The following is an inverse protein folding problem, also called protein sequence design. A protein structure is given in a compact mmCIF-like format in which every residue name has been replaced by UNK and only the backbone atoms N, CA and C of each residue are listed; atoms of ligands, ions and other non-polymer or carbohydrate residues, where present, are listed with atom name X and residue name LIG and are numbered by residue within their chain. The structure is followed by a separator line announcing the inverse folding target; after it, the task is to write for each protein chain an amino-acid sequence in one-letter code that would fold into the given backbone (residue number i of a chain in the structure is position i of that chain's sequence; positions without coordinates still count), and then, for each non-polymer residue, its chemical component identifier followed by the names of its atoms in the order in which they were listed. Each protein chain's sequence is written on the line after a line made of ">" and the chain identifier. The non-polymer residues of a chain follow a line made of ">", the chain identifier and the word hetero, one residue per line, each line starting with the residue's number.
data_IF_328944620272
#
_entry.id   IF_328944620272
#
_cell.length_a   1.000
_cell.length_b   1.000
_cell.length_c   1.000
_cell.angle_alpha   90.00
_cell.angle_beta   90.00
_cell.angle_gamma   90.00
#
_symmetry.space_group_name_H-M   'P 1'
#
loop_
_entity.id
_entity.type
_entity.pdbx_description
1 polymer ?
#
# COMPACT_ATOMS: atom_id res chain seq x y z
N UNK A 1 -10.37 -18.40 33.36
CA UNK A 1 -10.91 -20.29 32.65
C UNK A 1 -12.04 -20.03 32.00
N UNK A 2 -13.27 -18.80 32.19
CA UNK A 2 -14.31 -18.81 31.57
C UNK A 2 -13.83 -18.05 30.73
N UNK A 3 -13.69 -16.89 30.63
CA UNK A 3 -13.18 -15.96 29.57
C UNK A 3 -12.60 -17.09 28.07
N UNK A 4 -11.81 -17.82 28.65
CA UNK A 4 -10.64 -18.48 27.84
C UNK A 4 -11.93 -19.43 26.84
N UNK A 5 -12.61 -20.39 27.78
CA UNK A 5 -13.73 -21.24 27.37
C UNK A 5 -14.71 -20.63 26.25
N UNK A 6 -14.91 -19.32 26.61
CA UNK A 6 -16.13 -18.64 26.01
C UNK A 6 -15.43 -18.56 24.37
N UNK A 7 -13.55 -17.96 24.26
CA UNK A 7 -13.22 -17.74 23.18
C UNK A 7 -12.94 -18.56 22.35
N UNK A 8 -12.63 -20.07 23.12
CA UNK A 8 -12.38 -20.98 22.07
C UNK A 8 -13.57 -21.41 21.12
N UNK A 9 -14.83 -21.39 21.89
CA UNK A 9 -16.27 -21.58 21.04
C UNK A 9 -16.24 -20.49 19.77
N UNK A 10 -15.96 -19.34 19.78
CA UNK A 10 -15.65 -18.70 18.98
C UNK A 10 -15.55 -18.95 17.31
N UNK A 11 -14.72 -19.55 17.18
CA UNK A 11 -14.18 -19.76 15.99
C UNK A 11 -15.22 -21.48 15.64
N UNK A 12 -15.45 -22.21 16.27
CA UNK A 12 -16.82 -23.05 15.76
C UNK A 12 -17.90 -22.56 15.14
N UNK A 13 -18.06 -21.64 16.37
CA UNK A 13 -19.81 -21.02 16.07
C UNK A 13 -19.66 -20.18 14.99
N UNK A 14 -18.27 -19.59 14.30
CA UNK A 14 -18.38 -19.01 13.23
C UNK A 14 -18.72 -19.33 11.79
N UNK A 15 -17.79 -21.08 11.77
CA UNK A 15 -18.49 -21.31 10.68
C UNK A 15 -19.53 -21.80 10.64
N UNK A 16 -20.03 -22.36 11.53
CA UNK A 16 -21.68 -23.02 11.88
C UNK A 16 -22.44 -21.29 11.21
N UNK A 17 -22.50 -20.21 11.86
CA UNK A 17 -23.40 -19.24 11.50
C UNK A 17 -22.48 -18.78 10.05
N UNK A 18 -21.75 -19.09 9.59
CA UNK A 18 -21.87 -18.73 7.87
C UNK A 18 -22.67 -19.77 7.19
N UNK A 19 -22.36 -20.93 7.73
CA UNK A 19 -23.48 -22.04 6.91
C UNK A 19 -24.97 -22.07 6.79
N UNK A 20 -25.50 -21.78 8.19
CA UNK A 20 -27.30 -21.14 7.94
C UNK A 20 -27.09 -19.85 7.65
N UNK A 21 -26.20 -18.80 7.39
CA UNK A 21 -26.43 -17.52 6.68
C UNK A 21 -26.25 -17.89 4.96
N UNK A 22 -25.95 -19.11 4.47
CA UNK A 22 -25.71 -19.32 3.74
C UNK A 22 -26.94 -20.79 3.32
N UNK A 23 -27.24 -21.41 4.44
CA UNK A 23 -28.38 -21.68 4.13
C UNK A 23 -30.11 -21.01 3.88
N UNK A 24 -29.84 -20.29 4.76
CA UNK A 24 -31.36 -18.99 5.06
C UNK A 24 -31.17 -18.50 3.50
N UNK A 25 -30.09 -18.41 2.62
CA UNK A 25 -29.68 -17.48 1.63
C UNK A 25 -29.85 -16.07 1.68
N UNK A 26 -29.39 -15.76 2.70
CA UNK A 26 -29.13 -14.26 3.22
C UNK A 26 -27.89 -13.28 2.53
N UNK A 27 -28.08 -12.07 1.98
CA UNK A 27 -26.89 -11.72 1.52
C UNK A 27 -26.32 -10.88 2.31
N UNK A 28 -25.40 -11.85 3.30
CA UNK A 28 -24.92 -10.65 4.31
C UNK A 28 -23.47 -11.25 4.63
N UNK A 29 -22.63 -10.96 5.29
CA UNK A 29 -20.97 -11.61 5.51
C UNK A 29 -20.59 -11.32 6.84
N UNK A 30 -20.32 -12.80 7.98
CA UNK A 30 -20.62 -12.46 9.20
C UNK A 30 -19.23 -12.87 9.15
N UNK A 31 -18.19 -11.06 9.63
CA UNK A 31 -16.81 -11.25 9.82
C UNK A 31 -16.43 -11.98 11.03
N UNK A 32 -16.86 -11.50 12.15
CA UNK A 32 -16.72 -12.08 13.67
C UNK A 32 -17.50 -11.96 14.81
N UNK A 33 -17.27 -12.93 15.68
CA UNK A 33 -17.82 -13.23 16.80
C UNK A 33 -17.30 -13.10 17.94
N UNK A 34 -18.33 -11.93 19.07
CA UNK A 34 -17.21 -11.71 20.30
C UNK A 34 -18.02 -12.54 21.39
N UNK A 35 -17.46 -13.23 22.58
CA UNK A 35 -18.24 -13.19 23.79
C UNK A 35 -17.98 -12.25 24.48
N UNK A 36 -19.45 -11.81 25.76
CA UNK A 36 -19.10 -10.79 26.79
C UNK A 36 -18.11 -11.71 27.75
N UNK A 37 -17.24 -10.94 28.21
CA UNK A 37 -16.37 -12.05 28.89
C UNK A 37 -17.14 -12.84 30.88
N UNK A 38 -18.66 -12.71 30.26
CA UNK A 38 -19.56 -13.59 31.50
C UNK A 38 -19.87 -14.68 30.33
N UNK A 39 -19.57 -14.93 29.04
CA UNK A 39 -20.57 -15.45 28.62
C UNK A 39 -21.93 -15.70 27.97
N UNK A 40 -22.47 -14.99 28.63
CA UNK A 40 -23.73 -14.78 28.70
C UNK A 40 -24.73 -14.41 27.62
N UNK A 41 -23.67 -13.36 26.81
CA UNK A 41 -24.24 -12.93 25.42
C UNK A 41 -22.92 -13.47 24.31
N UNK A 42 -23.19 -13.05 23.26
CA UNK A 42 -22.80 -13.30 21.77
C UNK A 42 -22.79 -12.15 20.80
N UNK A 43 -21.89 -11.31 20.35
CA UNK A 43 -22.17 -10.37 19.29
C UNK A 43 -21.55 -10.64 18.02
N UNK A 44 -22.94 -10.66 17.41
CA UNK A 44 -22.31 -11.59 15.86
C UNK A 44 -21.92 -9.79 15.02
N UNK A 45 -20.57 -9.37 14.80
CA UNK A 45 -20.75 -8.78 13.65
C UNK A 45 -20.65 -9.05 12.63
N UNK A 46 -21.59 -8.66 11.48
CA UNK A 46 -21.87 -8.78 10.32
C UNK A 46 -21.96 -7.74 9.33
N UNK A 47 -21.40 -7.62 7.96
CA UNK A 47 -21.53 -6.78 6.89
C UNK A 47 -22.41 -7.16 5.68
N UNK A 48 -23.44 -6.05 5.24
CA UNK A 48 -24.51 -6.63 4.46
C UNK A 48 -24.35 -4.89 3.41
N UNK A 49 -24.64 -5.10 2.50
CA UNK A 49 -25.21 -3.69 1.15
C UNK A 49 -26.46 -3.18 1.15
N UNK A 50 -27.72 -4.38 1.60
CA UNK A 50 -28.67 -4.15 1.87
C UNK A 50 -29.38 -4.46 3.20
N UNK A 51 -30.40 -3.84 3.53
CA UNK A 51 -31.45 -4.26 4.98
C UNK A 51 -31.34 -6.14 4.57
N UNK A 52 -30.71 -6.76 5.94
CA UNK A 52 -31.63 -7.96 5.43
C UNK A 52 -32.34 -8.08 6.60
N UNK A 53 -33.00 -9.26 6.47
CA UNK A 53 -34.49 -9.96 7.58
C UNK A 53 -33.37 -10.92 8.24
N UNK A 54 -32.94 -10.95 9.61
CA UNK A 54 -32.25 -11.68 10.32
C UNK A 54 -33.45 -12.57 11.29
N UNK A 55 -34.55 -12.09 11.07
CA UNK A 55 -35.35 -13.10 12.24
C UNK A 55 -35.44 -14.35 12.52
N UNK A 56 -35.42 -15.30 11.20
CA UNK A 56 -35.55 -16.57 11.29
C UNK A 56 -34.06 -17.23 11.94
N UNK A 57 -33.18 -16.41 11.35
CA UNK A 57 -31.67 -16.63 11.34
C UNK A 57 -31.44 -16.33 13.01
N UNK A 58 -31.89 -15.61 13.96
CA UNK A 58 -31.69 -15.67 15.37
C UNK A 58 -31.95 -17.13 15.65
N UNK A 59 -33.75 -17.33 15.05
CA UNK A 59 -34.05 -18.58 15.53
C UNK A 59 -33.36 -19.86 15.64
N UNK A 60 -32.91 -19.70 14.24
CA UNK A 60 -31.36 -20.75 14.35
C UNK A 60 -30.93 -20.75 15.49
N UNK A 61 -30.21 -19.41 15.02
CA UNK A 61 -28.56 -19.10 16.12
C UNK A 61 -29.01 -19.77 17.82
N UNK A 62 -30.33 -19.13 18.48
CA UNK A 62 -30.37 -19.58 19.88
C UNK A 62 -30.81 -20.92 20.14
N UNK A 63 -31.55 -21.66 19.15
CA UNK A 63 -31.31 -23.43 19.12
C UNK A 63 -30.27 -24.10 19.31
N UNK A 64 -29.33 -23.60 18.43
CA UNK A 64 -27.89 -24.32 18.24
C UNK A 64 -26.83 -23.62 19.59
N UNK A 65 -26.68 -22.05 19.78
CA UNK A 65 -26.09 -22.00 20.49
C UNK A 65 -26.38 -21.73 22.07
N UNK A 66 -27.48 -21.71 22.03
CA UNK A 66 -28.57 -21.78 23.60
C UNK A 66 -27.60 -20.58 24.59
N UNK A 67 -27.35 -19.02 23.76
CA UNK A 67 -26.87 -17.73 24.17
C UNK A 67 -27.51 -16.99 23.66
N UNK A 68 -27.67 -15.72 24.62
CA UNK A 68 -28.16 -14.26 23.70
C UNK A 68 -27.27 -13.86 22.87
N UNK A 69 -28.41 -14.02 21.78
CA UNK A 69 -27.49 -13.28 20.44
C UNK A 69 -27.88 -11.80 19.88
N UNK A 70 -27.13 -11.01 19.69
CA UNK A 70 -26.93 -9.56 19.47
C UNK A 70 -26.35 -9.25 17.73
N UNK A 71 -27.02 -8.88 17.25
CA UNK A 71 -26.42 -8.87 15.62
C UNK A 71 -26.21 -7.41 15.86
N UNK A 72 -24.85 -6.80 15.36
CA UNK A 72 -24.31 -5.47 15.17
C UNK A 72 -23.80 -5.77 13.79
N UNK A 73 -24.82 -4.80 13.04
CA UNK A 73 -24.10 -4.08 12.04
C UNK A 73 -22.95 -3.26 11.29
N UNK A 74 -21.59 -3.79 10.92
CA UNK A 74 -20.76 -3.27 11.06
C UNK A 74 -19.96 -2.19 9.24
N UNK A 75 -19.47 -1.25 9.20
CA UNK A 75 -18.92 -0.88 7.44
C UNK A 75 -18.05 -1.64 7.13
N UNK A 76 -17.63 -1.48 6.16
CA UNK A 76 -16.69 -2.27 5.34
C UNK A 76 -15.66 -1.93 5.94
N UNK A 77 -15.29 -0.64 5.80
CA UNK A 77 -13.63 -0.16 6.84
C UNK A 77 -14.05 -0.92 7.93
N UNK A 78 -14.50 -0.74 8.69
CA UNK A 78 -14.28 -1.73 10.17
C UNK A 78 -14.58 -3.01 10.06
N UNK A 79 -15.19 -3.81 9.41
CA UNK A 79 -14.97 -4.88 8.89
C UNK A 79 -13.07 -5.73 8.38
N UNK A 80 -12.61 -4.80 7.18
CA UNK A 80 -11.46 -4.95 6.80
C UNK A 80 -10.38 -4.28 8.67
N UNK A 81 -10.74 -3.56 9.16
CA UNK A 81 -10.32 -3.23 10.38
C UNK A 81 -9.69 -4.44 10.83
N UNK A 82 -11.13 -5.34 11.33
CA UNK A 82 -11.06 -6.38 12.05
C UNK A 82 -10.23 -8.00 11.46
N UNK A 83 -10.92 -8.03 10.20
CA UNK A 83 -10.10 -9.15 9.80
C UNK A 83 -8.52 -8.62 9.22
N UNK A 84 -8.18 -7.58 8.85
CA UNK A 84 -6.79 -7.31 8.79
C UNK A 84 -6.44 -7.47 7.52
N UNK A 85 -5.55 -7.66 7.25
CA UNK A 85 -4.83 -7.40 5.32
C UNK A 85 -4.16 -6.83 5.19
N UNK A 86 -3.57 -6.72 4.10
CA UNK A 86 -2.28 -5.96 3.99
C UNK A 86 -2.68 -4.96 2.47
N UNK A 87 -2.52 -3.63 3.06
CA UNK A 87 -2.72 -2.62 1.97
C UNK A 87 -1.99 -2.73 0.85
N UNK A 88 -2.18 -1.58 -0.54
CA UNK A 88 -1.73 -1.69 -1.59
C UNK A 88 0.19 -0.74 -1.07
N UNK A 89 0.10 -0.48 -0.06
CA UNK A 89 1.49 -0.06 0.50
C UNK A 89 2.36 -0.95 0.75
N UNK A 90 1.92 -2.63 0.55
CA UNK A 90 2.97 -3.27 1.15
C UNK A 90 2.59 -3.66 2.60
N UNK A 91 2.25 -3.09 3.34
CA UNK A 91 2.32 -3.04 4.99
C UNK A 91 0.89 -3.21 5.09
N UNK A 92 0.88 -3.93 6.66
CA UNK A 92 -0.88 -3.84 7.18
C UNK A 92 -1.65 -2.75 7.02
N UNK A 93 -2.86 -3.27 7.29
CA UNK A 93 -4.16 -2.49 7.07
C UNK A 93 -3.53 -1.03 8.13
N UNK A 94 -3.49 0.19 7.93
CA UNK A 94 -3.82 1.49 8.72
C UNK A 94 -4.84 1.14 9.90
N UNK A 95 -5.91 0.77 9.07
CA UNK A 95 -7.30 0.43 10.19
C UNK A 95 -6.84 -0.23 11.02
N UNK A 96 -6.43 -1.45 11.20
CA UNK A 96 -6.31 -2.50 12.41
C UNK A 96 -5.25 -2.46 13.15
N UNK A 97 -4.25 -1.27 12.86
CA UNK A 97 -2.61 -1.53 13.53
C UNK A 97 -3.31 0.03 14.43
N UNK A 98 -3.30 1.13 14.10
CA UNK A 98 -2.91 2.73 15.38
C UNK A 98 -4.34 3.26 14.39
N UNK A 99 -4.76 3.38 12.88
CA UNK A 99 -5.65 4.56 12.62
C UNK A 99 -7.12 4.17 13.00
N UNK A 100 -7.84 4.53 14.12
CA UNK A 100 -9.23 4.28 14.32
C UNK A 100 -10.07 4.83 14.28
N UNK A 101 -10.14 6.32 14.18
CA UNK A 101 -10.61 7.44 13.46
C UNK A 101 -10.98 7.45 12.14
N UNK A 102 -12.69 6.53 11.42
CA UNK A 102 -12.34 6.68 10.25
C UNK A 102 -14.12 8.25 9.40
N UNK A 103 -13.16 8.90 9.52
CA UNK A 103 -13.56 10.22 8.91
C UNK A 103 -13.87 9.46 7.05
N UNK A 104 -15.01 10.15 6.72
CA UNK A 104 -15.79 9.90 5.18
C UNK A 104 -14.66 11.12 4.36
N UNK A 105 -14.11 10.32 3.15
CA UNK A 105 -12.86 10.35 2.48
C UNK A 105 -13.44 11.08 1.59
N UNK A 106 -13.53 12.81 0.74
CA UNK A 106 -14.06 13.02 -0.83
C UNK A 106 -13.01 12.66 -1.67
N UNK A 107 -13.22 12.92 -3.37
CA UNK A 107 -12.44 12.66 -4.44
C UNK A 107 -11.83 14.08 -4.61
N UNK A 108 -11.98 15.54 -3.69
CA UNK A 108 -11.00 16.48 -3.56
C UNK A 108 -9.74 16.21 -2.81
N UNK A 109 -9.77 15.64 -1.76
CA UNK A 109 -8.22 15.31 -1.56
C UNK A 109 -7.14 14.62 -2.45
N UNK A 110 -7.79 14.22 -3.03
CA UNK A 110 -6.83 13.44 -4.09
C UNK A 110 -6.97 14.13 -5.16
N UNK A 111 -7.20 15.51 -5.71
CA UNK A 111 -7.30 16.44 -6.51
C UNK A 111 -6.20 17.49 -6.30
N UNK A 112 -5.98 18.08 -4.79
CA UNK A 112 -5.13 18.62 -4.31
C UNK A 112 -3.79 17.88 -4.12
N UNK A 113 -3.67 16.57 -3.86
CA UNK A 113 -2.47 15.74 -3.54
C UNK A 113 -1.84 15.63 -5.19
N UNK A 114 -2.79 16.25 -6.56
CA UNK A 114 -2.10 15.61 -7.90
C UNK A 114 -2.28 14.76 -8.18
N UNK A 115 -3.34 13.53 -7.42
CA UNK A 115 -2.94 12.19 -7.81
C UNK A 115 -4.17 11.30 -8.98
N UNK A 116 -4.01 11.17 -9.65
CA UNK A 116 -4.77 10.57 -10.94
C UNK A 116 -5.98 10.00 -10.12
N UNK A 117 -6.92 10.84 -10.82
CA UNK A 117 -8.52 10.44 -10.25
C UNK A 117 -9.05 8.94 -11.20
N UNK A 118 -7.94 8.03 -10.95
CA UNK A 118 -8.80 6.38 -10.89
C UNK A 118 -9.62 5.72 -9.72
N UNK A 119 -10.52 5.35 -10.13
CA UNK A 119 -11.00 5.09 -8.18
C UNK A 119 -10.60 3.57 -7.91
N UNK A 120 -10.19 2.43 -9.18
CA UNK A 120 -8.72 1.36 -8.42
C UNK A 120 -7.80 1.84 -7.72
N UNK A 121 -7.29 3.12 -8.26
CA UNK A 121 -6.08 3.47 -7.42
C UNK A 121 -6.24 4.03 -6.10
N UNK A 122 -7.30 4.83 -5.84
CA UNK A 122 -7.62 5.36 -4.73
C UNK A 122 -8.47 4.59 -3.82
N UNK A 123 -9.18 2.86 -4.17
CA UNK A 123 -9.90 2.51 -3.19
C UNK A 123 -8.98 1.97 -2.59
N UNK A 124 -9.00 1.45 -1.21
CA UNK A 124 -8.29 0.77 -0.13
C UNK A 124 -9.30 -0.46 -0.64
N UNK A 125 -9.12 -1.41 0.67
CA UNK A 125 -8.99 -2.78 0.30
C UNK A 125 -10.39 -3.05 0.76
N UNK A 126 -10.85 -1.86 1.38
CA UNK A 126 -12.43 -2.22 2.03
C UNK A 126 -13.26 -1.61 0.93
N UNK A 127 -12.90 -1.29 -0.31
CA UNK A 127 -13.92 -0.98 -1.54
C UNK A 127 -14.12 0.58 -1.36
N UNK A 128 -13.80 1.07 -0.44
CA UNK A 128 -14.04 2.60 -0.15
C UNK A 128 -12.71 3.41 -0.61
N UNK A 129 -12.62 4.87 -0.49
CA UNK A 129 -11.40 5.44 -0.88
C UNK A 129 -10.54 5.49 -0.10
N UNK A 130 -9.00 5.34 -0.07
CA UNK A 130 -8.20 5.52 0.87
C UNK A 130 -8.10 6.60 2.18
N UNK A 131 -8.25 5.96 3.35
CA UNK A 131 -7.98 6.68 4.47
C UNK A 131 -6.94 7.97 4.59
N UNK A 132 -5.64 6.74 3.84
CA UNK A 132 -4.10 7.60 3.88
C UNK A 132 -4.25 9.04 3.20
N UNK A 133 -5.59 9.17 1.87
CA UNK A 133 -5.95 10.41 1.53
C UNK A 133 -6.25 11.23 2.67
N UNK A 134 -6.92 11.47 3.65
CA UNK A 134 -7.14 12.30 4.19
C UNK A 134 -5.75 12.78 5.70
N UNK A 135 -5.45 11.84 5.70
CA UNK A 135 -4.47 11.25 6.97
C UNK A 135 -3.02 12.47 6.44
N UNK A 136 -2.38 12.38 4.59
CA UNK A 136 -1.53 13.14 4.08
C UNK A 136 -1.69 14.31 4.09
N UNK A 137 -3.21 15.01 3.74
CA UNK A 137 -3.59 15.70 3.35
C UNK A 137 -3.30 17.25 3.74
N UNK A 138 -2.94 17.15 5.12
CA UNK A 138 -2.86 18.59 5.86
C UNK A 138 -1.35 18.15 5.88
N UNK A 139 -0.68 17.67 6.25
CA UNK A 139 1.01 17.69 5.98
C UNK A 139 1.50 17.99 4.44
N UNK A 140 0.93 17.50 2.91
CA UNK A 140 0.79 18.09 1.76
C UNK A 140 0.17 19.76 1.81
N UNK A 141 -0.54 19.91 2.01
CA UNK A 141 -1.02 21.23 2.19
C UNK A 141 -0.16 22.19 2.99
N UNK A 142 0.78 22.09 4.06
CA UNK A 142 1.84 22.83 4.50
C UNK A 142 3.12 22.82 4.16
N UNK A 143 3.23 21.79 3.33
CA UNK A 143 4.56 21.34 2.49
C UNK A 143 4.28 22.36 1.04
N UNK A 144 3.07 22.38 0.38
CA UNK A 144 3.36 22.84 -0.88
C UNK A 144 2.94 24.57 -0.41
N UNK A 145 2.50 25.01 1.44
CA UNK A 145 2.64 26.32 0.95
C UNK A 145 4.46 27.00 1.08
N UNK A 146 4.99 25.88 1.70
CA UNK A 146 6.58 26.13 1.15
C UNK A 146 7.28 26.59 0.13
N UNK A 147 6.92 25.67 -1.15
CA UNK A 147 6.84 26.52 -2.26
C UNK A 147 6.48 27.42 -2.57
N UNK A 148 7.32 28.20 -3.61
CA UNK A 148 6.89 29.70 -4.30
C UNK A 148 6.25 29.31 -5.41
N UNK A 149 5.01 29.45 -6.05
CA UNK A 149 4.61 29.67 -7.22
C UNK A 149 5.45 29.23 -8.64
N UNK A 150 5.26 28.47 -9.15
CA UNK A 150 5.92 28.18 -10.88
C UNK A 150 6.14 28.98 -11.67
N UNK A 151 5.21 30.32 -11.45
CA UNK A 151 5.26 31.85 -12.71
C UNK A 151 6.30 32.09 -12.24
N UNK A 152 6.86 32.68 -10.82
CA UNK A 152 7.90 33.43 -10.39
C UNK A 152 8.98 33.18 -11.17
N UNK A 153 9.36 34.02 -11.99
CA UNK A 153 10.88 34.15 -12.17
C UNK A 153 11.89 34.12 -11.33
N UNK A 154 12.68 33.97 -10.98
CA UNK A 154 14.09 34.23 -10.69
C UNK A 154 15.33 35.07 -11.62
N UNK A 155 15.38 36.01 -10.58
CA UNK A 155 16.17 36.97 -11.70
C UNK A 155 18.10 36.90 -10.65
N UNK A 156 18.94 36.55 -11.72
CA UNK A 156 20.27 36.64 -11.62
C UNK A 156 20.73 37.57 -12.02
N UNK A 157 22.29 37.70 -11.77
CA UNK A 157 23.32 38.49 -12.58
C UNK A 157 23.65 37.79 -14.12
N UNK A 158 23.53 36.62 -14.01
CA UNK A 158 23.85 35.82 -15.43
C UNK A 158 22.35 35.62 -15.97
N UNK A 159 21.44 35.63 -15.64
CA UNK A 159 19.91 36.03 -16.63
C UNK A 159 18.68 35.35 -15.53
N UNK A 160 17.31 35.37 -16.73
CA UNK A 160 16.05 35.02 -15.64
C UNK A 160 16.15 33.56 -15.82
N UNK A 161 15.93 33.06 -14.73
CA UNK A 161 15.31 31.90 -14.54
C UNK A 161 13.85 31.31 -13.96
N UNK A 162 13.26 30.25 -15.17
CA UNK A 162 12.31 29.89 -14.84
C UNK A 162 12.21 28.16 -14.32
N UNK A 163 10.75 27.90 -13.42
CA UNK A 163 10.97 27.01 -12.92
C UNK A 163 10.41 25.67 -13.72
N UNK A 164 10.73 24.81 -14.21
CA UNK A 164 10.54 23.74 -15.55
C UNK A 164 9.61 22.98 -14.46
N UNK A 165 10.12 22.14 -12.89
CA UNK A 165 9.63 21.08 -12.68
C UNK A 165 9.61 21.15 -11.08
N UNK A 166 8.56 20.73 -10.07
CA UNK A 166 8.61 20.65 -8.99
C UNK A 166 8.63 19.57 -8.52
N UNK A 167 9.60 18.77 -7.45
CA UNK A 167 9.17 17.90 -6.71
C UNK A 167 8.56 17.91 -4.94
N UNK A 168 7.62 17.73 -4.69
CA UNK A 168 7.06 18.60 -3.65
C UNK A 168 7.37 16.90 -2.54
N UNK A 169 7.83 16.22 -3.16
CA UNK A 169 8.11 15.02 -1.71
C UNK A 169 9.82 14.83 -2.06
N UNK A 170 10.47 15.50 -2.74
CA UNK A 170 11.47 15.42 -2.41
C UNK A 170 11.57 17.14 -1.83
N UNK A 171 11.56 17.94 -1.74
CA UNK A 171 11.92 19.49 -0.89
C UNK A 171 12.61 19.59 -2.47
N UNK A 172 12.63 20.09 -3.80
CA UNK A 172 13.29 20.35 -4.57
C UNK A 172 12.71 20.85 -5.88
N UNK A 173 13.24 21.97 -6.59
CA UNK A 173 12.99 22.33 -7.52
C UNK A 173 14.32 22.50 -8.93
N UNK A 174 13.40 22.42 -9.94
CA UNK A 174 14.62 22.68 -11.09
C UNK A 174 14.17 23.81 -12.06
N UNK A 175 15.02 24.76 -12.15
CA UNK A 175 15.45 26.19 -12.85
C UNK A 175 15.81 25.74 -14.40
N UNK A 176 15.49 26.82 -15.22
CA UNK A 176 16.62 26.59 -16.29
C UNK A 176 16.87 27.52 -16.76
N UNK A 177 17.99 28.28 -16.93
CA UNK A 177 17.93 30.00 -17.73
C UNK A 177 17.12 29.99 -18.92
N UNK A 178 17.45 31.33 -19.39
CA UNK A 178 16.13 31.86 -20.45
C UNK A 178 17.45 31.68 -21.52
N UNK A 179 16.88 30.56 -22.63
CA UNK A 179 18.07 30.57 -23.45
C UNK A 179 19.15 29.17 -23.25
N UNK A 180 19.21 28.42 -22.33
CA UNK A 180 19.50 26.91 -22.03
C UNK A 180 18.79 26.19 -21.48
N UNK A 181 18.11 25.97 -21.79
CA UNK A 181 16.80 24.48 -21.22
C UNK A 181 17.11 23.77 -21.49
N UNK A 182 18.39 23.18 -21.38
CA UNK A 182 18.90 21.66 -21.45
C UNK A 182 19.72 21.66 -20.21
N UNK A 183 19.97 22.88 -19.54
CA UNK A 183 20.64 22.94 -18.39
C UNK A 183 19.76 23.38 -16.84
N UNK A 184 19.74 22.13 -15.91
CA UNK A 184 18.69 22.08 -14.94
C UNK A 184 19.48 22.47 -13.88
N UNK A 185 19.03 23.31 -13.01
CA UNK A 185 19.62 23.75 -11.62
C UNK A 185 18.60 23.38 -10.89
N UNK A 186 19.36 22.62 -9.70
CA UNK A 186 18.75 21.73 -8.68
C UNK A 186 18.71 23.04 -7.36
N UNK A 187 17.48 23.83 -7.11
CA UNK A 187 17.18 24.32 -5.83
C UNK A 187 16.01 23.59 -4.91
N UNK A 188 16.33 24.14 -3.45
CA UNK A 188 15.45 23.74 -2.33
C UNK A 188 14.37 25.01 -2.44
N UNK A 189 13.54 25.19 -1.65
CA UNK A 189 12.44 26.06 -1.83
C UNK A 189 13.03 26.78 -0.80
N UNK A 190 13.85 26.86 0.15
CA UNK A 190 14.34 27.68 0.95
C UNK A 190 14.90 28.87 -0.01
N UNK A 191 16.00 28.18 -0.59
CA UNK A 191 16.81 28.72 -1.21
C UNK A 191 16.47 29.82 -2.23
N UNK A 192 14.98 29.54 -2.95
CA UNK A 192 14.38 29.72 -4.39
C UNK A 192 13.28 30.64 -3.61
N UNK A 193 13.17 30.73 -2.20
CA UNK A 193 12.63 31.52 -1.37
C UNK A 193 13.61 32.78 -0.97
N UNK A 194 14.38 32.73 -0.80
CA UNK A 194 15.61 33.75 -0.26
C UNK A 194 15.47 34.79 -1.36
N UNK A 195 16.19 34.22 -2.68
CA UNK A 195 16.16 34.35 -3.97
C UNK A 195 15.04 34.96 -4.70
N UNK A 196 13.89 34.53 -3.98
CA UNK A 196 12.66 35.58 -4.13
C UNK A 196 12.58 36.83 -3.33
N UNK A 197 12.92 36.76 -2.56
CA UNK A 197 13.19 37.81 -1.81
C UNK A 197 14.40 39.18 -1.57
N UNK A 198 14.99 38.76 -2.00
CA UNK A 198 16.03 39.46 -2.48
C UNK A 198 15.94 40.28 -3.48
N UNK A 199 15.01 39.26 -4.83
CA UNK A 199 14.46 39.93 -6.06
C UNK A 199 13.58 41.11 -5.66
N UNK A 200 13.06 41.24 -4.61
CA UNK A 200 11.70 41.94 -4.28
C UNK A 200 12.50 43.42 -3.85
N UNK A 201 13.55 43.02 -3.04
CA UNK A 201 14.58 44.27 -2.47
C UNK A 201 15.28 44.90 -3.55
N UNK A 202 15.35 44.21 -4.67
CA UNK A 202 16.17 45.03 -5.86
C UNK A 202 17.10 44.40 -5.99
N UNK A 203 17.84 43.75 -5.79
CA UNK A 203 19.51 43.09 -5.42
C UNK A 203 19.17 41.55 -6.07
N UNK A 204 20.20 41.34 -7.17
CA UNK A 204 20.26 40.42 -8.03
C UNK A 204 21.09 39.51 -7.34
N UNK A 205 21.26 37.97 -7.55
CA UNK A 205 22.03 36.84 -6.86
C UNK A 205 22.89 36.83 -7.90
N UNK A 206 24.21 36.83 -7.44
CA UNK A 206 25.24 36.57 -8.47
C UNK A 206 25.44 34.95 -9.52
N UNK A 207 24.40 33.82 -9.37
CA UNK A 207 24.38 32.57 -9.84
C UNK A 207 23.85 31.64 -9.39
N UNK A 208 23.19 30.52 -10.15
CA UNK A 208 22.03 29.80 -9.51
C UNK A 208 22.83 28.65 -9.02
N UNK A 209 23.77 28.44 -9.76
CA UNK A 209 25.07 27.47 -9.52
C UNK A 209 25.62 27.47 -7.78
N UNK A 210 25.71 28.62 -7.70
CA UNK A 210 26.95 28.85 -6.19
C UNK A 210 25.60 28.05 -5.08
N UNK A 211 24.38 27.79 -5.57
CA UNK A 211 23.35 27.60 -4.91
C UNK A 211 22.97 26.14 -4.60
N UNK A 212 23.18 25.60 -6.02
CA UNK A 212 23.00 24.28 -6.59
C UNK A 212 24.09 23.43 -5.94
N UNK A 213 25.22 23.55 -5.63
CA UNK A 213 26.65 23.09 -5.74
C UNK A 213 26.54 22.17 -3.96
N UNK A 214 25.81 23.16 -3.15
CA UNK A 214 25.28 22.40 -1.84
C UNK A 214 24.64 21.09 -1.62
N UNK A 215 24.22 20.37 -2.68
CA UNK A 215 23.27 19.25 -3.17
C UNK A 215 24.07 18.30 -3.41
N UNK A 216 25.52 18.23 -3.95
CA UNK A 216 26.62 17.17 -4.39
C UNK A 216 27.14 16.41 -3.61
N UNK A 217 27.36 16.73 -2.43
CA UNK A 217 28.19 15.83 -0.98
C UNK A 217 27.48 15.93 -0.05
N UNK A 218 26.62 15.28 0.38
CA UNK A 218 26.98 13.82 1.01
C UNK A 218 26.07 12.28 0.33
N UNK A 219 26.97 12.01 -1.10
CA UNK A 219 26.46 10.26 -1.17
C UNK A 219 26.92 9.27 0.19
N UNK A 220 26.78 9.75 0.58
CA UNK A 220 27.55 8.38 1.72
C UNK A 220 26.63 7.22 2.19
N UNK A 221 27.72 6.43 1.04
CA UNK A 221 28.09 5.26 1.33
C UNK A 221 26.68 4.49 0.55
N UNK A 222 26.51 3.50 -0.47
CA UNK A 222 25.95 2.63 -1.27
C UNK A 222 25.78 1.42 0.15
N UNK A 223 24.22 1.37 0.03
CA UNK A 223 24.05 0.44 1.10
C UNK A 223 24.83 -1.12 -0.11
N UNK A 224 25.66 -1.46 1.29
CA UNK A 224 26.10 -3.04 0.56
C UNK A 224 25.20 -4.20 1.00
N UNK A 225 24.43 -4.10 -0.28
CA UNK A 225 23.47 -5.70 -0.61
C UNK A 225 24.24 -6.47 0.04
N UNK A 226 23.81 -7.06 1.31
CA UNK A 226 24.48 -8.25 2.02
C UNK A 226 23.10 -9.33 1.77
N UNK A 227 22.52 -9.17 0.45
CA UNK A 227 21.16 -10.33 0.17
C UNK A 227 21.52 -10.62 -1.10
N UNK A 228 22.31 -11.61 -0.93
CA UNK A 228 22.36 -12.82 -1.99
C UNK A 228 22.12 -12.53 -3.74
N UNK A 229 23.38 -12.66 -4.28
CA UNK A 229 23.77 -13.00 -5.37
C UNK A 229 23.40 -14.59 -5.64
N UNK A 230 22.03 -14.56 -5.57
CA UNK A 230 21.41 -15.94 -6.76
C UNK A 230 20.85 -15.40 -7.58
N UNK A 231 21.68 -15.22 -8.95
CA UNK A 231 20.99 -15.15 -9.93
C UNK A 231 20.02 -16.24 -10.25
N UNK A 232 18.85 -14.95 -11.11
CA UNK A 232 17.23 -15.39 -11.18
C UNK A 232 17.34 -16.60 -12.32
N UNK A 233 18.23 -17.21 -13.04
CA UNK A 233 18.37 -18.07 -13.56
C UNK A 233 19.14 -19.49 -12.72
N UNK A 234 18.99 -19.69 -11.85
CA UNK A 234 19.17 -20.65 -11.02
C UNK A 234 17.88 -21.89 -11.16
N UNK A 235 17.14 -22.08 -11.88
CA UNK A 235 16.33 -22.94 -12.55
C UNK A 235 16.05 -23.29 -13.91
N UNK A 236 16.81 -22.14 -14.38
CA UNK A 236 16.72 -22.54 -16.57
C UNK A 236 17.78 -23.44 -16.64
N UNK A 237 18.05 -24.39 -15.99
CA UNK A 237 19.17 -25.13 -16.51
C UNK A 237 18.24 -26.35 -17.03
N UNK A 238 18.20 -27.10 -17.83
CA UNK A 238 17.70 -27.77 -18.44
C UNK A 238 18.01 -29.20 -17.86
N UNK A 239 17.65 -29.98 -17.27
CA UNK A 239 17.57 -31.71 -17.12
C UNK A 239 18.98 -32.08 -18.11
N UNK A 240 19.99 -32.29 -18.07
CA UNK A 240 20.74 -33.35 -18.77
C UNK A 240 20.44 -34.68 -18.38
N UNK A 241 19.65 -35.21 -19.53
CA UNK A 241 19.43 -36.83 -20.12
C UNK A 241 20.79 -37.56 -19.37
N UNK A 242 20.84 -38.41 -18.34
CA UNK A 242 22.12 -39.53 -18.94
C UNK A 242 21.84 -40.27 -19.87
N UNK A 243 22.41 -40.24 -20.52
CA UNK A 243 23.06 -41.35 -21.85
C UNK A 243 22.70 -42.57 -21.10
N UNK A 244 22.13 -43.22 -21.21
CA UNK A 244 22.07 -44.88 -20.33
C UNK A 244 23.21 -45.60 -21.84
N UNK A 245 24.31 -46.24 -21.57
CA UNK A 245 25.36 -46.58 -22.05
C UNK A 245 24.63 -48.05 -22.62
N UNK A 246 24.10 -48.25 -23.40
CA UNK A 246 24.15 -49.66 -24.37
C UNK A 246 25.07 -49.93 -25.00
N UNK A 247 26.10 -50.96 -24.20
CA UNK A 247 26.98 -51.71 -24.16
C UNK A 247 26.19 -52.96 -25.01
N UNK A 248 26.37 -52.81 -26.30
CA UNK A 248 26.37 -54.00 -27.31
C UNK A 248 27.03 -54.51 -28.07
N UNK A 249 28.29 -54.85 -27.97
CA UNK A 249 29.21 -55.28 -28.93
C UNK A 249 29.41 -56.87 -28.56
N UNK A 250 29.50 -57.81 -29.06
CA UNK A 250 29.51 -58.09 -30.73
C UNK A 250 29.84 -59.53 -30.89
N UNK A 251 28.77 -60.75 -31.09
CA UNK A 251 29.37 -61.92 -31.86
C UNK A 251 30.70 -61.80 -33.18
N UNK A 252 31.49 -62.67 -32.68
CA UNK A 252 32.13 -63.21 -34.20
C UNK A 252 32.39 -64.69 -33.71
N UNK A 253 32.02 -65.07 -34.49
CA UNK A 253 31.97 -66.86 -34.74
C UNK A 253 33.34 -67.50 -34.92
N UNK A 254 33.39 -68.78 -34.48
CA UNK A 254 33.89 -69.70 -35.89
C UNK A 254 33.89 -71.09 -35.30
N UNK A 255 32.82 -71.69 -36.00
CA UNK A 255 32.86 -73.03 -36.19
C UNK A 255 34.89 -73.93 -36.56
N UNK A 256 34.38 -74.92 -35.63
CA UNK A 256 34.49 -76.17 -36.75
C UNK A 256 34.66 -77.51 -36.20
N UNK A 257 34.13 -78.50 -36.58
CA UNK A 257 34.26 -79.81 -35.75
C UNK A 257 35.90 -80.05 -35.77
N UNK A 258 35.93 -81.50 -34.80
CA UNK A 258 36.75 -82.34 -35.40
C UNK A 258 37.11 -83.06 -34.26
N UNK A 259 36.27 -84.49 -34.44
CA UNK A 259 36.55 -85.94 -33.64
C UNK A 259 35.86 -86.10 -32.47
#
# INVERSE_FOLDING_TARGET
>A
DIWVKSREKEEPMKVKARQFAIDLKLEMKISDIEYQGDGSKATFYYTAEDRVDFRELIKVFAKEFKTRIEMKQVGFRQEAARLGGIGSCGRELCCSTWLTDFRSVSTSAARYQQLSLNPLKLAGQCGKLKCCLNYELDTYLEELEKFPKPEIKLKTEKGIAICQKTDIFKGLMWYAYDGEWMNWHKLTPQQANEIIASNKQGKTVASLEEYAINLTEEAKTEFENVVGQDSLTRFDKPKRHKKRNNNKKRNKSRSRNAK
#
